data_IF_598082484474
#
_entry.id   IF_598082484474
#
_cell.length_a   1.000
_cell.length_b   1.000
_cell.length_c   1.000
_cell.angle_alpha   90.00
_cell.angle_beta   90.00
_cell.angle_gamma   90.00
#
_symmetry.space_group_name_H-M   'P 1'
#
loop_
_entity.id
_entity.type
_entity.pdbx_description
1 polymer ?
#
# COMPACT_ATOMS: atom_id res chain seq x y z
N UNK A 1 -0.21 -3.02 9.38
CA UNK A 1 -0.33 -4.61 8.84
C UNK A 1 -1.42 -5.01 8.68
N UNK A 2 -1.70 -6.28 7.73
CA UNK A 2 -2.67 -7.15 7.75
C UNK A 2 -3.16 -8.06 9.08
N UNK A 3 -1.85 -8.67 9.63
CA UNK A 3 -1.57 -8.96 10.68
C UNK A 3 -2.17 -8.02 11.99
N UNK A 4 -1.98 -6.83 12.00
CA UNK A 4 -2.75 -5.59 12.96
C UNK A 4 -4.29 -5.72 12.93
N UNK A 5 -4.64 -5.62 11.55
CA UNK A 5 -5.83 -5.23 11.23
C UNK A 5 -6.87 -6.72 11.72
N UNK A 6 -6.52 -7.98 11.85
CA UNK A 6 -6.61 -8.78 11.97
C UNK A 6 -6.67 -9.41 13.29
N UNK A 7 -6.11 -9.10 14.54
CA UNK A 7 -6.08 -9.17 15.75
C UNK A 7 -6.47 -8.03 16.72
N UNK A 8 -6.00 -6.33 15.87
CA UNK A 8 -7.03 -6.05 16.90
C UNK A 8 -8.18 -5.78 17.48
N UNK A 9 -9.47 -6.03 16.92
CA UNK A 9 -10.52 -5.90 17.54
C UNK A 9 -10.71 -6.79 17.80
N UNK A 10 -10.54 -7.99 18.18
CA UNK A 10 -10.57 -8.99 18.92
C UNK A 10 -9.62 -8.23 20.84
N UNK A 11 -8.27 -8.20 20.15
CA UNK A 11 -7.99 -7.15 21.17
C UNK A 11 -9.11 -6.27 22.05
N UNK A 12 -9.23 -5.04 21.61
CA UNK A 12 -10.23 -4.17 21.76
C UNK A 12 -11.79 -4.93 22.59
N UNK A 13 -12.40 -5.80 21.72
CA UNK A 13 -13.25 -7.01 22.10
C UNK A 13 -13.19 -7.00 23.91
N UNK A 14 -11.90 -7.80 23.86
CA UNK A 14 -11.19 -8.70 25.24
C UNK A 14 -10.94 -7.46 25.78
N UNK A 15 -10.80 -6.47 26.20
CA UNK A 15 -10.45 -5.27 26.71
C UNK A 15 -11.86 -4.45 27.20
N UNK A 16 -12.85 -4.49 26.47
CA UNK A 16 -13.85 -3.98 26.43
C UNK A 16 -13.49 -2.24 26.08
N UNK A 17 -12.90 -2.45 25.39
CA UNK A 17 -12.80 -0.78 24.81
C UNK A 17 -13.22 -0.80 23.32
N UNK A 18 -13.30 0.90 22.86
CA UNK A 18 -13.59 0.53 21.27
C UNK A 18 -12.29 0.98 20.75
N UNK A 19 -11.66 0.16 19.35
CA UNK A 19 -10.62 0.45 18.86
C UNK A 19 -10.96 1.21 17.91
N UNK A 20 -9.20 2.04 17.78
CA UNK A 20 -9.59 2.85 16.74
C UNK A 20 -8.84 2.75 15.67
N UNK A 21 -9.61 2.09 14.01
CA UNK A 21 -8.37 2.01 12.92
C UNK A 21 -8.15 3.18 12.16
N UNK A 22 -6.68 2.40 11.75
CA UNK A 22 -6.06 3.57 10.28
C UNK A 22 -5.60 4.76 10.68
N UNK A 23 -5.11 5.19 12.25
CA UNK A 23 -5.14 6.54 12.82
C UNK A 23 -3.93 7.04 11.84
N UNK A 24 -3.86 8.07 10.95
CA UNK A 24 -3.05 8.98 10.17
C UNK A 24 -2.62 10.66 10.85
N UNK A 25 -3.30 10.82 12.12
CA UNK A 25 -2.52 11.96 12.79
C UNK A 25 -3.18 11.79 14.08
N UNK A 26 -1.85 12.55 15.21
CA UNK A 26 -2.35 12.31 16.69
C UNK A 26 -2.36 14.20 17.05
N UNK A 27 -3.81 13.91 17.26
CA UNK A 27 -3.89 15.65 18.11
C UNK A 27 -3.18 15.77 19.50
N UNK A 28 -4.08 14.70 19.96
CA UNK A 28 -3.59 14.70 21.84
C UNK A 28 -3.21 13.63 21.96
N UNK A 29 -3.81 13.21 23.33
CA UNK A 29 -3.30 11.79 24.27
C UNK A 29 -4.61 10.86 23.99
N UNK A 30 -5.80 11.30 23.32
CA UNK A 30 -7.42 10.93 23.37
C UNK A 30 -7.78 11.69 22.23
N UNK A 31 -7.13 12.00 20.88
CA UNK A 31 -8.13 12.47 19.99
C UNK A 31 -6.61 11.85 18.68
N UNK A 32 -7.62 11.67 17.88
CA UNK A 32 -6.72 10.78 16.47
C UNK A 32 -7.74 11.65 15.65
N UNK A 33 -7.15 11.36 14.16
CA UNK A 33 -7.45 11.28 12.35
C UNK A 33 -7.60 10.31 12.35
N UNK A 34 -8.56 10.01 11.62
CA UNK A 34 -8.68 8.64 10.59
C UNK A 34 -9.71 8.62 9.32
N UNK A 35 -8.78 8.25 8.41
CA UNK A 35 -10.10 8.47 6.95
C UNK A 35 -10.80 7.54 7.43
N UNK A 36 -12.30 7.73 7.01
CA UNK A 36 -13.08 7.20 6.52
C UNK A 36 -14.10 7.08 4.88
N UNK A 37 -14.53 6.11 4.64
CA UNK A 37 -15.21 6.24 3.04
C UNK A 37 -13.71 6.15 1.84
N UNK A 38 -13.45 5.45 2.02
CA UNK A 38 -11.70 5.17 1.28
C UNK A 38 -11.05 6.51 1.28
N UNK A 39 -11.06 7.01 2.37
CA UNK A 39 -10.14 8.69 2.43
C UNK A 39 -11.03 9.76 1.49
N UNK A 40 -12.15 9.43 1.63
CA UNK A 40 -12.87 10.68 1.16
C UNK A 40 -13.42 11.65 2.02
N UNK A 41 -13.17 11.48 3.67
CA UNK A 41 -13.57 12.17 4.59
C UNK A 41 -12.61 11.64 5.62
N UNK A 42 -12.15 12.81 6.18
CA UNK A 42 -11.32 13.02 7.82
C UNK A 42 -11.62 12.93 8.53
N UNK A 43 -12.19 12.07 9.58
CA UNK A 43 -12.65 12.12 11.01
C UNK A 43 -11.82 12.86 12.26
N UNK A 44 -12.11 13.52 12.81
CA UNK A 44 -11.64 13.78 13.74
C UNK A 44 -12.61 12.40 15.01
N UNK A 45 -11.58 11.75 15.71
CA UNK A 45 -12.13 10.99 17.04
C UNK A 45 -11.72 11.22 17.95
N UNK A 46 -12.23 11.29 19.22
CA UNK A 46 -12.02 11.04 20.90
C UNK A 46 -12.37 9.63 21.11
N UNK A 47 -11.62 9.60 22.25
CA UNK A 47 -11.83 8.43 23.35
C UNK A 47 -12.12 8.65 24.58
N UNK A 48 -12.68 8.08 25.02
CA UNK A 48 -12.69 8.60 27.12
C UNK A 48 -12.34 6.81 27.89
N UNK A 49 -12.09 6.03 26.67
CA UNK A 49 -11.34 5.23 27.41
C UNK A 49 -9.71 5.03 28.04
N UNK A 50 -9.71 4.34 29.28
CA UNK A 50 -8.40 4.15 29.72
C UNK A 50 -7.49 3.79 29.13
N UNK A 51 -7.86 2.02 28.09
CA UNK A 51 -6.76 1.59 27.62
C UNK A 51 -7.03 2.39 26.16
N UNK A 52 -6.05 2.61 25.07
CA UNK A 52 -6.36 2.88 23.67
C UNK A 52 -5.83 1.96 22.97
N UNK A 53 -6.54 1.37 22.49
CA UNK A 53 -6.34 0.11 21.21
C UNK A 53 -6.37 0.88 20.04
N UNK A 54 -5.65 0.97 19.17
CA UNK A 54 -4.94 1.73 17.73
C UNK A 54 -4.24 0.79 16.81
N UNK A 55 -4.95 0.93 15.29
CA UNK A 55 -3.97 0.72 14.50
C UNK A 55 -3.36 1.88 14.06
N UNK A 56 -2.22 2.28 13.51
CA UNK A 56 -1.67 2.92 12.64
C UNK A 56 -1.35 3.29 11.39
N UNK A 57 -1.61 4.01 10.43
CA UNK A 57 -1.09 4.27 9.18
C UNK A 57 0.32 4.17 8.91
N UNK A 58 1.03 3.47 8.86
CA UNK A 58 2.77 4.07 9.09
C UNK A 58 3.18 4.74 7.99
N UNK A 59 2.62 5.22 6.48
CA UNK A 59 2.82 5.81 5.72
C UNK A 59 2.50 7.55 6.07
N UNK A 60 1.00 7.75 6.75
CA UNK A 60 1.34 9.10 7.53
C UNK A 60 2.07 9.55 8.54
N UNK A 61 2.99 8.79 8.94
CA UNK A 61 3.86 9.19 9.85
C UNK A 61 5.75 9.17 9.02
N UNK A 62 5.98 10.65 9.46
CA UNK A 62 7.78 9.72 9.71
C UNK A 62 8.82 8.87 10.20
N UNK A 63 9.41 8.80 9.38
CA UNK A 63 9.87 7.41 10.55
C UNK A 63 11.23 8.30 11.54
N UNK A 64 10.71 7.31 12.74
CA UNK A 64 11.46 8.08 13.99
C UNK A 64 13.32 7.47 14.12
N UNK A 65 14.06 7.69 13.21
CA UNK A 65 15.50 7.44 13.25
C UNK A 65 16.09 6.21 14.06
N UNK A 66 17.38 5.99 13.94
CA UNK A 66 17.58 4.75 14.66
C UNK A 66 18.36 5.65 16.23
N UNK A 67 18.33 5.04 17.14
CA UNK A 67 18.84 5.43 18.53
C UNK A 67 18.08 5.25 19.28
N UNK A 68 18.16 4.52 20.53
CA UNK A 68 17.51 4.18 21.30
C UNK A 68 17.70 2.89 22.07
N UNK A 69 17.33 2.36 23.27
CA UNK A 69 17.74 1.28 23.85
C UNK A 69 16.45 0.98 24.81
N UNK A 70 15.68 0.15 24.26
CA UNK A 70 14.34 -1.22 24.89
C UNK A 70 14.43 -2.14 25.00
N UNK A 71 14.20 -2.71 26.62
CA UNK A 71 14.12 -3.91 26.62
C UNK A 71 13.75 -4.59 26.14
N UNK A 72 13.73 -5.86 26.29
CA UNK A 72 12.87 -7.25 25.02
C UNK A 72 12.72 -8.35 26.14
N UNK A 73 11.31 -8.73 26.52
CA UNK A 73 11.23 -9.28 27.16
C UNK A 73 10.26 -10.63 26.88
N UNK A 74 10.46 -11.45 26.57
CA UNK A 74 9.88 -12.93 26.17
C UNK A 74 8.75 -13.25 26.81
N UNK A 75 7.67 -12.85 26.32
CA UNK A 75 5.93 -13.71 27.16
C UNK A 75 5.89 -15.19 26.42
N UNK A 76 5.79 -16.07 27.60
CA UNK A 76 5.32 -17.51 27.16
C UNK A 76 3.35 -17.76 27.34
N UNK A 77 3.10 -17.69 26.38
CA UNK A 77 1.40 -17.88 26.17
C UNK A 77 0.92 -19.26 26.00
N UNK A 78 0.44 -20.19 26.52
CA UNK A 78 -0.43 -21.50 26.34
C UNK A 78 -1.87 -20.91 25.34
N UNK A 79 -1.48 -21.26 24.27
CA UNK A 79 -2.76 -20.63 23.17
C UNK A 79 -3.92 -21.74 23.42
N UNK A 80 -5.33 -21.54 24.06
CA UNK A 80 -5.98 -22.57 23.94
C UNK A 80 -6.74 -22.96 22.38
N UNK A 81 -6.65 -24.45 21.91
CA UNK A 81 -6.75 -24.83 20.92
C UNK A 81 -7.17 -24.08 19.78
N UNK A 82 -6.96 -24.21 18.63
CA UNK A 82 -7.48 -23.57 17.22
C UNK A 82 -8.01 -24.72 16.29
N UNK A 83 -8.93 -24.08 16.04
CA UNK A 83 -9.56 -25.33 14.74
C UNK A 83 -8.62 -24.66 13.10
N UNK A 84 -7.66 -24.02 13.32
CA UNK A 84 -6.97 -23.50 12.66
C UNK A 84 -5.18 -24.26 12.83
N UNK A 85 -4.37 -24.57 11.99
CA UNK A 85 -3.08 -25.27 12.36
C UNK A 85 -2.52 -24.26 11.14
N UNK A 86 -1.12 -23.10 11.89
CA UNK A 86 -0.09 -23.03 10.62
C UNK A 86 0.77 -23.81 10.16
N UNK A 87 0.38 -24.28 8.60
CA UNK A 87 1.25 -25.49 8.06
C UNK A 87 3.07 -24.83 7.33
N UNK A 88 2.29 -23.55 6.97
CA UNK A 88 3.92 -22.97 5.98
C UNK A 88 3.19 -21.58 5.78
N UNK A 89 4.74 -20.73 5.79
CA UNK A 89 4.60 -19.39 4.94
C UNK A 89 5.78 -19.54 3.39
N UNK A 90 5.04 -19.35 2.33
CA UNK A 90 5.83 -19.13 1.27
C UNK A 90 5.89 -17.50 1.12
N UNK A 91 6.82 -17.30 1.56
CA UNK A 91 7.44 -16.11 0.61
C UNK A 91 8.15 -16.10 -0.38
N UNK A 92 7.96 -14.89 -1.41
CA UNK A 92 8.41 -14.71 -2.63
C UNK A 92 9.94 -13.99 -1.75
N UNK A 93 10.96 -14.50 -2.34
CA UNK A 93 11.87 -13.66 -2.45
C UNK A 93 12.29 -12.40 -2.88
N UNK A 94 12.49 -11.55 -3.15
CA UNK A 94 12.50 -10.38 -4.19
C UNK A 94 13.59 -9.38 -3.54
N UNK A 95 14.64 -9.11 -4.44
CA UNK A 95 16.48 -8.36 -4.80
C UNK A 95 15.55 -6.94 -4.61
N UNK A 96 13.86 -6.87 -4.99
CA UNK A 96 13.65 -5.03 -5.06
C UNK A 96 12.99 -4.94 -3.59
N UNK A 97 13.00 -3.86 -3.95
CA UNK A 97 12.82 -2.96 -2.61
C UNK A 97 10.91 -3.19 -1.79
N UNK A 98 11.12 -3.63 -0.44
CA UNK A 98 9.44 -3.41 -0.11
C UNK A 98 9.05 -2.87 -0.64
N UNK A 99 7.40 -3.03 -0.72
CA UNK A 99 6.50 -2.41 -1.98
C UNK A 99 5.60 -1.12 -0.82
N UNK A 100 5.86 -1.65 0.62
CA UNK A 100 5.39 -0.47 1.63
C UNK A 100 6.12 0.53 2.01
N UNK A 101 7.37 0.56 1.92
CA UNK A 101 8.59 1.18 2.51
C UNK A 101 9.26 1.65 1.38
N UNK A 102 9.70 1.47 -0.11
CA UNK A 102 10.22 2.04 -1.40
C UNK A 102 9.46 3.10 -1.90
N UNK A 103 10.92 4.11 -1.73
CA UNK A 103 10.64 4.96 -2.43
C UNK A 103 10.15 5.15 -3.63
N UNK A 104 10.18 4.10 -4.58
CA UNK A 104 9.91 4.89 -5.99
C UNK A 104 8.91 3.13 -6.33
N UNK A 105 7.44 3.57 -6.92
CA UNK A 105 7.18 2.35 -6.85
C UNK A 105 6.99 2.81 -8.91
N UNK A 106 6.94 1.18 -9.32
CA UNK A 106 6.25 0.90 -11.06
C UNK A 106 5.38 0.48 -10.82
N UNK A 107 3.78 0.94 -11.13
CA UNK A 107 2.42 -0.13 -10.81
C UNK A 107 1.85 -0.45 -12.54
N UNK A 108 1.85 -1.56 -12.14
CA UNK A 108 1.01 -2.28 -14.00
C UNK A 108 -0.32 -2.59 -13.54
N UNK A 109 -1.29 -2.34 -14.42
CA UNK A 109 -2.99 -1.78 -14.79
C UNK A 109 -3.14 -3.03 -15.42
N UNK A 110 -4.59 -3.21 -15.51
CA UNK A 110 -4.81 -4.58 -16.38
C UNK A 110 -4.61 -4.17 -18.03
N UNK A 111 -4.40 -2.49 -18.39
CA UNK A 111 -4.14 -2.06 -19.32
C UNK A 111 -2.71 -2.92 -20.34
N UNK A 112 -1.91 -3.38 -19.31
CA UNK A 112 -0.53 -4.39 -19.91
C UNK A 112 -1.44 -5.64 -20.80
N UNK A 113 -2.84 -5.90 -20.38
CA UNK A 113 -3.19 -7.12 -21.32
C UNK A 113 -2.84 -8.61 -20.62
N UNK A 114 -1.86 -9.23 -20.57
CA UNK A 114 -1.43 -10.33 -20.32
C UNK A 114 -0.11 -9.92 -18.79
N UNK A 115 0.18 -11.38 -18.17
CA UNK A 115 1.24 -11.72 -17.58
C UNK A 115 2.38 -11.35 -18.13
N UNK A 116 2.38 -11.79 -19.43
CA UNK A 116 4.06 -11.91 -20.32
C UNK A 116 4.46 -10.53 -20.25
N UNK A 117 3.29 -9.58 -20.21
CA UNK A 117 3.92 -7.80 -20.40
C UNK A 117 4.31 -7.15 -19.35
N UNK A 118 4.03 -8.15 -18.20
CA UNK A 118 3.91 -7.21 -16.63
C UNK A 118 5.80 -7.44 -16.64
N UNK A 119 6.55 -8.14 -17.75
CA UNK A 119 8.60 -7.88 -17.89
C UNK A 119 8.45 -6.71 -17.95
N UNK A 120 7.56 -6.11 -18.70
CA UNK A 120 7.68 -4.53 -18.89
C UNK A 120 8.36 -3.61 -17.44
N UNK A 121 7.31 -3.80 -16.42
CA UNK A 121 7.22 -3.36 -15.78
C UNK A 121 8.48 -3.73 -14.85
N UNK A 122 8.80 -5.12 -14.60
CA UNK A 122 9.63 -5.18 -14.26
C UNK A 122 11.27 -4.60 -14.32
N UNK A 123 10.95 -4.83 -15.56
CA UNK A 123 12.84 -4.14 -16.51
C UNK A 123 12.45 -2.76 -15.82
N UNK A 124 11.69 -2.03 -16.24
CA UNK A 124 11.49 -0.33 -15.38
C UNK A 124 11.59 -0.34 -14.48
N UNK A 125 11.02 -1.15 -13.06
CA UNK A 125 11.44 -0.87 -11.92
C UNK A 125 12.40 -1.16 -11.18
N UNK A 126 13.67 -1.74 -11.82
CA UNK A 126 14.93 -2.83 -11.53
C UNK A 126 15.74 -1.45 -11.98
N UNK A 127 15.48 -0.76 -13.36
CA UNK A 127 16.14 0.43 -13.56
C UNK A 127 15.81 1.71 -12.78
N UNK A 128 14.95 1.74 -12.38
CA UNK A 128 14.61 2.89 -11.44
C UNK A 128 15.24 2.45 -9.93
N UNK A 129 15.64 1.16 -9.84
CA UNK A 129 15.64 1.23 -8.15
C UNK A 129 14.01 1.09 -7.62
N UNK A 130 13.14 0.50 -8.10
CA UNK A 130 12.08 0.76 -7.58
C UNK A 130 10.84 -0.44 -7.16
N UNK A 131 10.01 -0.90 -6.38
CA UNK A 131 9.55 -1.53 -5.94
C UNK A 131 8.16 -2.01 -7.52
N UNK A 132 7.54 -2.91 -7.27
CA UNK A 132 6.97 -3.19 -8.91
C UNK A 132 5.34 -3.27 -7.48
N UNK A 133 4.22 -2.25 -8.05
CA UNK A 133 2.87 -2.80 -7.50
C UNK A 133 1.93 -2.70 -8.93
N UNK A 134 0.78 -3.49 -8.55
CA UNK A 134 -0.43 -3.87 -9.44
C UNK A 134 -1.49 -3.19 -9.14
N UNK A 135 -2.64 -2.94 -9.94
CA UNK A 135 -3.92 -2.75 -9.82
C UNK A 135 -4.74 -4.07 -9.65
N UNK A 136 -5.25 -3.96 -8.73
CA UNK A 136 -6.54 -5.32 -8.18
C UNK A 136 -7.22 -6.04 -9.69
N UNK A 137 -7.14 -5.16 -10.40
CA UNK A 137 -8.09 -6.02 -12.17
C UNK A 137 -6.68 -7.04 -12.51
N UNK A 138 -5.71 -6.53 -12.53
CA UNK A 138 -4.61 -7.00 -12.89
C UNK A 138 -4.08 -8.17 -12.46
N UNK A 139 -4.20 -8.22 -10.81
CA UNK A 139 -3.93 -8.87 -10.09
C UNK A 139 -5.03 -10.36 -9.81
N UNK A 140 -6.67 -10.16 -10.43
CA UNK A 140 -7.67 -10.36 -10.87
C UNK A 140 -7.62 -11.79 -11.69
N UNK A 141 -7.01 -10.71 -13.01
CA UNK A 141 -6.75 -11.75 -13.92
C UNK A 141 -5.33 -12.44 -14.02
N UNK A 142 -4.91 -12.52 -13.25
CA UNK A 142 -3.77 -13.28 -12.96
C UNK A 142 -2.38 -12.73 -13.81
N UNK A 143 -2.15 -11.76 -13.90
CA UNK A 143 -0.68 -11.36 -14.09
C UNK A 143 0.05 -11.28 -13.55
N UNK A 144 0.07 -11.05 -12.21
CA UNK A 144 0.94 -10.50 -11.12
C UNK A 144 0.32 -11.40 -10.01
N UNK A 145 1.14 -11.73 -9.28
CA UNK A 145 0.66 -12.09 -7.44
C UNK A 145 -0.36 -11.12 -7.07
N UNK A 146 -1.25 -11.40 -5.68
CA UNK A 146 -1.81 -10.58 -5.11
C UNK A 146 -0.62 -9.88 -3.88
N UNK A 147 0.42 -10.28 -3.47
CA UNK A 147 1.44 -9.27 -2.63
C UNK A 147 1.83 -8.21 -3.41
N UNK A 148 1.80 -7.89 -4.44
CA UNK A 148 2.32 -6.63 -5.56
C UNK A 148 0.81 -5.85 -5.23
N UNK A 149 -0.19 -6.20 -4.78
CA UNK A 149 -1.66 -4.99 -5.08
C UNK A 149 -1.90 -3.68 -4.48
N UNK A 150 -1.42 -3.15 -5.05
CA UNK A 150 -1.78 -1.46 -4.46
C UNK A 150 -3.15 -1.28 -4.27
N UNK A 151 -4.03 -0.81 -2.86
CA UNK A 151 -5.29 -0.50 -3.10
C UNK A 151 -5.61 -0.55 -1.19
N UNK A 152 -7.11 -0.19 -1.61
CA UNK A 152 -7.59 -0.19 -0.15
C UNK A 152 -7.99 -1.89 0.19
N UNK A 153 -7.88 -2.94 -0.52
CA UNK A 153 -7.90 -4.14 0.14
C UNK A 153 -6.32 -4.86 -0.19
N UNK A 154 -5.30 -3.99 -0.87
CA UNK A 154 -3.83 -4.49 -1.00
C UNK A 154 -2.74 -3.50 -0.07
N UNK A 155 -2.14 -3.25 -0.12
CA UNK A 155 -0.81 -2.82 -0.08
C UNK A 155 -1.45 -0.88 0.34
N UNK A 156 -0.94 -0.56 1.23
CA UNK A 156 -1.37 1.07 1.15
C UNK A 156 0.30 1.63 0.98
N UNK A 157 0.44 2.43 0.18
CA UNK A 157 1.70 3.23 -0.25
C UNK A 157 1.90 4.57 -0.18
N UNK A 158 3.05 5.60 0.18
CA UNK A 158 2.92 6.68 -0.25
C UNK A 158 4.73 7.04 -0.71
N UNK A 159 5.11 6.54 -1.73
CA UNK A 159 6.75 6.68 -2.52
C UNK A 159 6.72 8.00 -2.73
N UNK A 160 8.57 8.66 -2.85
CA UNK A 160 8.19 10.03 -3.84
C UNK A 160 8.03 9.60 -4.72
N UNK A 161 8.06 8.75 -5.56
CA UNK A 161 7.79 8.83 -6.68
C UNK A 161 6.47 7.44 -7.54
N UNK A 162 5.39 7.17 -7.47
CA UNK A 162 4.48 6.79 -8.04
C UNK A 162 4.78 6.49 -9.38
N UNK A 163 4.14 6.05 -10.17
CA UNK A 163 4.52 5.35 -11.69
C UNK A 163 3.13 4.72 -12.03
N UNK A 164 2.27 5.06 -12.29
CA UNK A 164 0.80 4.26 -12.96
C UNK A 164 0.58 4.24 -14.20
N UNK A 165 1.12 3.13 -14.55
CA UNK A 165 1.31 2.55 -16.32
C UNK A 165 -0.09 1.13 -16.37
N UNK A 166 -0.98 1.93 -17.07
CA UNK A 166 -2.51 1.42 -18.05
C UNK A 166 -3.18 1.31 -16.45
N UNK A 167 -3.51 2.32 -15.60
CA UNK A 167 -4.15 1.89 -14.51
C UNK A 167 -5.39 3.04 -14.43
N UNK A 168 -6.77 1.97 -14.36
CA UNK A 168 -8.21 3.39 -14.98
C UNK A 168 -8.26 4.20 -13.77
N UNK A 169 -7.53 4.27 -12.06
CA UNK A 169 -7.83 4.76 -10.81
C UNK A 169 -9.30 4.61 -10.31
N UNK A 170 -9.99 3.52 -10.29
CA UNK A 170 -10.37 3.37 -9.19
C UNK A 170 -10.45 3.52 -7.81
N UNK A 171 -11.42 4.23 -7.18
CA UNK A 171 -11.23 5.13 -5.81
C UNK A 171 -10.82 3.65 -5.00
N UNK A 172 -10.69 2.61 -4.73
CA UNK A 172 -10.27 1.43 -4.30
C UNK A 172 -8.23 1.47 -4.51
N UNK A 173 -8.27 2.21 -5.43
CA UNK A 173 -6.94 1.52 -5.36
C UNK A 173 -6.30 3.03 -5.69
N UNK A 174 -6.73 4.30 -5.66
CA UNK A 174 -6.60 5.94 -5.22
C UNK A 174 -6.30 5.75 -3.70
N UNK A 175 -6.99 4.88 -3.06
CA UNK A 175 -7.01 5.23 -1.63
C UNK A 175 -6.06 4.15 -1.37
N UNK A 176 -5.05 3.64 -2.01
CA UNK A 176 -3.78 3.06 -1.40
C UNK A 176 -2.52 3.49 -2.20
N UNK A 177 -2.63 4.85 -2.74
CA UNK A 177 -1.55 5.56 -3.55
C UNK A 177 -1.74 7.09 -3.59
N UNK A 178 -2.85 7.82 -3.16
CA UNK A 178 -3.32 9.58 -3.23
C UNK A 178 -1.97 9.97 -2.18
N UNK A 179 -1.50 9.41 -1.06
CA UNK A 179 -0.50 10.01 -0.74
C UNK A 179 0.65 10.16 -0.74
N UNK A 180 1.04 9.50 -1.92
CA UNK A 180 2.23 9.74 -3.03
C UNK A 180 2.84 11.28 -3.52
N UNK A 181 4.44 11.48 -3.05
CA UNK A 181 4.41 12.72 -3.62
C UNK A 181 4.71 13.53 -4.78
N UNK A 182 5.01 12.56 -5.77
CA UNK A 182 4.86 12.45 -7.00
C UNK A 182 3.92 11.28 -7.78
N UNK A 183 2.87 11.62 -8.70
CA UNK A 183 2.22 11.01 -9.14
C UNK A 183 2.22 11.31 -10.64
N UNK A 184 3.35 10.07 -11.54
CA UNK A 184 3.12 10.55 -12.60
C UNK A 184 2.22 9.18 -13.60
N UNK A 185 0.99 9.11 -14.48
CA UNK A 185 0.70 8.25 -15.45
C UNK A 185 0.69 8.02 -16.93
N UNK A 186 1.00 7.07 -17.00
CA UNK A 186 1.08 6.65 -18.16
C UNK A 186 -0.44 6.01 -18.50
N UNK A 187 -1.02 6.47 -19.55
CA UNK A 187 -2.53 6.22 -20.24
C UNK A 187 -2.74 6.57 -21.47
N UNK A 188 -3.54 5.80 -22.67
CA UNK A 188 -4.32 6.28 -23.72
C UNK A 188 -5.45 7.14 -23.52
N UNK A 189 -5.75 6.65 -21.85
CA UNK A 189 -7.50 7.22 -21.86
C UNK A 189 -7.58 8.64 -21.09
N UNK A 190 -7.63 9.70 -21.46
CA UNK A 190 -7.35 11.56 -20.96
C UNK A 190 -8.41 11.28 -19.91
N UNK A 191 -9.40 10.67 -19.99
CA UNK A 191 -10.70 10.42 -18.79
C UNK A 191 -10.37 9.45 -17.62
N UNK A 192 -9.25 8.76 -17.67
CA UNK A 192 -9.24 7.85 -16.47
C UNK A 192 -9.18 8.70 -15.01
N UNK A 193 -9.57 8.32 -14.39
CA UNK A 193 -9.82 8.99 -12.89
C UNK A 193 -8.53 8.98 -12.44
N UNK A 194 -7.32 8.08 -12.66
CA UNK A 194 -6.39 8.28 -12.41
C UNK A 194 -5.51 9.76 -13.39
N UNK A 195 -5.78 9.64 -13.95
CA UNK A 195 -4.75 11.02 -14.68
C UNK A 195 -5.39 12.37 -13.64
N UNK A 196 -6.63 12.33 -13.47
CA UNK A 196 -6.97 13.49 -12.45
C UNK A 196 -6.29 13.41 -11.11
N UNK A 197 -5.71 12.67 -10.81
CA UNK A 197 -4.32 12.58 -9.51
C UNK A 197 -3.25 12.80 -9.46
N UNK A 198 -2.35 12.63 -10.83
CA UNK A 198 -1.17 12.85 -11.31
C UNK A 198 -1.03 14.44 -11.59
N UNK A 199 0.32 14.47 -11.10
CA UNK A 199 1.47 15.32 -11.46
C UNK A 199 1.72 15.61 -12.62
N UNK A 200 1.69 14.64 -13.55
CA UNK A 200 2.26 14.30 -14.98
C UNK A 200 1.36 13.24 -15.43
N UNK A 201 1.00 13.70 -16.84
CA UNK A 201 0.29 12.34 -17.28
C UNK A 201 1.14 12.62 -18.54
N UNK A 202 1.49 11.23 -18.89
CA UNK A 202 1.79 10.82 -20.72
C UNK A 202 0.73 10.29 -21.38
N UNK A 203 0.06 10.77 -21.93
CA UNK A 203 -1.32 10.28 -22.64
C UNK A 203 -0.87 9.87 -24.01
N UNK A 204 -0.44 8.25 -23.91
CA UNK A 204 0.18 7.78 -25.13
C UNK A 204 0.01 5.80 -24.87
N UNK A 205 0.55 5.21 -25.86
CA UNK A 205 0.53 3.80 -26.16
C UNK A 205 1.31 3.83 -24.93
N UNK A 206 0.81 2.70 -23.65
CA UNK A 206 2.11 2.11 -22.64
C UNK A 206 3.24 1.68 -23.21
N UNK A 207 3.02 0.60 -24.54
CA UNK A 207 3.43 -0.60 -24.96
C UNK A 207 5.05 0.70 -25.41
N UNK A 208 5.08 1.81 -26.15
CA UNK A 208 5.46 2.58 -26.88
C UNK A 208 6.29 3.55 -25.51
N UNK A 209 5.44 4.07 -24.91
CA UNK A 209 6.07 4.36 -23.55
C UNK A 209 7.08 3.63 -22.84
N UNK A 210 6.77 2.36 -22.24
CA UNK A 210 7.58 1.31 -21.72
C UNK A 210 8.96 1.13 -22.50
N UNK A 211 8.48 1.04 -23.58
CA UNK A 211 9.41 0.45 -24.79
C UNK A 211 11.14 1.65 -24.65
N UNK A 212 10.20 2.55 -24.91
CA UNK A 212 11.62 4.08 -24.80
C UNK A 212 11.65 3.92 -23.36
N UNK A 213 11.13 4.31 -22.60
CA UNK A 213 12.03 4.05 -20.93
C UNK A 213 12.92 3.03 -20.51
N UNK A 214 12.36 1.95 -21.37
CA UNK A 214 13.41 0.81 -21.37
C UNK A 214 14.60 0.95 -21.74
N UNK A 215 14.75 1.67 -22.81
CA UNK A 215 15.45 1.94 -23.67
C UNK A 215 16.19 2.96 -23.21
N UNK A 216 15.95 3.96 -22.66
CA UNK A 216 16.82 5.38 -22.27
C UNK A 216 18.03 4.79 -21.20
N UNK A 217 18.81 5.12 -21.75
CA UNK A 217 20.24 4.85 -20.43
C UNK A 217 19.90 5.80 -19.67
N UNK A 218 20.24 5.88 -18.17
CA UNK A 218 19.94 6.79 -17.03
C UNK A 218 21.55 6.77 -16.08
#
# INVERSE_FOLDING_TARGET
STFSKNILPRVGALLDVQPISDVCEIKSNNTFVRPLYAGNVMATVETSDEIIVMTVRATAFEHSGDGGSASVETISSSMPGSNSEFISLQESESERPELTTAERIVSGGRGLGSKENFTLIEQLADKLDAAIGASRAAVDAGFISNDYQVGQTGKVVAPKLYLAVGISGAIQHLAGMKDSQVIVVINNDPDAPMSRMADLVWQVDLFDALNELNAYQV
#
